data_IF_012294734006
#
_entry.id   IF_012294734006
#
_cell.length_a   1.000
_cell.length_b   1.000
_cell.length_c   1.000
_cell.angle_alpha   90.00
_cell.angle_beta   90.00
_cell.angle_gamma   90.00
#
_symmetry.space_group_name_H-M   'P 1'
#
loop_
_entity.id
_entity.type
_entity.pdbx_description
1 polymer ?
#
# COMPACT_ATOMS: atom_id res chain seq x y z
N UNK A 1 36.77 6.49 -27.21
CA UNK A 1 36.14 5.96 -28.47
C UNK A 1 34.24 6.65 -28.84
N UNK A 2 34.23 7.58 -29.22
CA UNK A 2 33.04 7.77 -28.98
C UNK A 2 32.06 6.97 -29.89
N UNK A 3 30.81 6.61 -29.75
CA UNK A 3 30.88 5.20 -30.45
C UNK A 3 29.32 5.93 -31.91
N UNK A 4 29.48 7.26 -31.94
CA UNK A 4 28.63 8.37 -32.63
C UNK A 4 29.45 9.25 -33.67
N UNK A 5 29.39 9.23 -34.62
CA UNK A 5 30.29 10.16 -35.65
C UNK A 5 29.49 11.85 -34.76
N UNK A 6 31.12 12.20 -35.01
CA UNK A 6 31.08 13.67 -34.51
C UNK A 6 30.02 14.49 -35.53
N UNK A 7 29.59 15.58 -34.75
CA UNK A 7 29.21 16.97 -35.13
C UNK A 7 29.63 17.39 -36.96
N UNK A 8 29.14 17.26 -37.74
CA UNK A 8 27.77 17.68 -38.19
C UNK A 8 27.40 16.34 -38.51
N UNK A 9 28.25 15.32 -38.75
CA UNK A 9 27.70 14.03 -39.43
C UNK A 9 26.71 13.34 -38.53
N UNK A 10 26.95 12.97 -36.95
CA UNK A 10 26.38 13.15 -35.83
C UNK A 10 25.40 13.92 -35.65
N UNK A 11 23.32 13.92 -36.00
CA UNK A 11 22.55 14.99 -35.48
C UNK A 11 21.65 14.21 -34.42
N UNK A 12 21.56 14.20 -33.16
CA UNK A 12 20.94 13.27 -32.22
C UNK A 12 19.36 13.70 -32.61
N UNK A 13 19.53 14.94 -33.01
CA UNK A 13 17.89 15.79 -32.92
C UNK A 13 17.70 14.65 -34.35
N UNK A 14 17.86 14.35 -35.33
CA UNK A 14 17.45 13.72 -36.81
C UNK A 14 16.03 12.66 -35.81
N UNK A 15 16.51 12.11 -35.23
CA UNK A 15 15.80 10.98 -34.20
C UNK A 15 14.45 11.63 -33.21
N UNK A 16 14.52 13.27 -33.16
CA UNK A 16 13.44 13.87 -32.35
C UNK A 16 12.55 14.69 -32.99
N UNK A 17 12.78 14.78 -34.48
CA UNK A 17 12.36 15.97 -35.85
C UNK A 17 10.98 15.64 -35.95
N UNK A 18 10.33 14.09 -36.26
CA UNK A 18 8.88 14.08 -36.28
C UNK A 18 8.53 13.10 -35.40
N UNK A 19 7.28 12.94 -34.85
CA UNK A 19 6.61 12.28 -33.96
C UNK A 19 6.50 10.57 -34.53
N UNK A 20 6.55 10.13 -35.99
CA UNK A 20 6.67 8.55 -35.93
C UNK A 20 8.18 8.35 -35.40
N UNK A 21 9.18 9.23 -35.57
CA UNK A 21 10.48 8.63 -35.23
C UNK A 21 10.59 8.55 -33.92
N UNK A 22 10.08 9.61 -33.00
CA UNK A 22 9.96 9.30 -32.07
C UNK A 22 9.07 8.54 -31.19
N UNK A 23 8.84 7.79 -32.22
CA UNK A 23 7.70 6.71 -31.65
C UNK A 23 8.52 5.54 -31.70
N UNK A 24 9.31 5.35 -32.66
CA UNK A 24 10.37 3.96 -33.08
C UNK A 24 11.05 4.11 -32.50
N UNK A 25 11.43 5.54 -31.75
CA UNK A 25 12.75 4.73 -30.91
C UNK A 25 12.87 5.51 -29.73
N UNK A 26 11.26 5.07 -28.98
CA UNK A 26 10.98 5.47 -27.82
C UNK A 26 11.83 4.23 -26.44
N UNK A 27 12.37 4.51 -25.91
CA UNK A 27 12.73 3.47 -25.15
C UNK A 27 11.93 2.81 -23.89
N UNK A 28 10.77 3.75 -23.09
CA UNK A 28 9.85 3.36 -22.43
C UNK A 28 8.47 3.62 -22.39
N UNK A 29 7.71 3.08 -22.20
CA UNK A 29 5.66 3.39 -22.37
C UNK A 29 5.10 3.10 -20.99
N UNK A 30 4.75 3.87 -20.56
CA UNK A 30 3.35 3.53 -19.71
C UNK A 30 2.34 2.78 -19.94
N UNK A 31 1.81 2.22 -19.23
CA UNK A 31 0.87 1.17 -19.41
C UNK A 31 -0.32 0.92 -18.31
N UNK A 32 -1.07 0.71 -18.09
CA UNK A 32 -1.87 0.71 -17.18
C UNK A 32 -1.41 -0.52 -16.16
N UNK A 33 -1.31 -1.49 -16.67
CA UNK A 33 -0.34 -2.12 -15.83
C UNK A 33 0.73 -1.87 -14.94
N UNK A 34 0.96 -1.05 -15.00
CA UNK A 34 2.25 -0.56 -14.29
C UNK A 34 1.70 -0.05 -13.17
N UNK A 35 0.45 0.51 -12.85
CA UNK A 35 -0.43 1.31 -11.76
C UNK A 35 -0.74 0.48 -10.71
N UNK A 36 -0.66 0.54 -9.17
CA UNK A 36 -1.03 0.28 -8.53
C UNK A 36 -2.04 1.52 -7.79
N UNK A 37 -3.36 1.67 -7.37
CA UNK A 37 -3.53 2.51 -7.01
C UNK A 37 -4.01 2.82 -5.30
N UNK A 38 -3.10 3.68 -4.88
CA UNK A 38 -3.68 3.80 -3.11
C UNK A 38 -5.32 4.41 -2.99
N UNK A 39 -5.55 3.61 -2.09
CA UNK A 39 -7.21 4.70 -1.27
C UNK A 39 -6.87 4.26 -0.19
N UNK A 40 -7.71 5.46 0.26
CA UNK A 40 -7.41 5.47 2.07
C UNK A 40 -8.98 5.17 2.45
N UNK A 41 -8.90 4.45 3.11
CA UNK A 41 -10.41 3.89 3.43
C UNK A 41 -10.83 4.22 4.75
N UNK A 42 -12.30 3.79 5.18
CA UNK A 42 -12.52 4.77 6.60
C UNK A 42 -14.02 3.46 7.13
N UNK A 43 -14.50 3.99 8.56
CA UNK A 43 -15.39 3.33 8.83
C UNK A 43 -16.89 4.61 8.11
N UNK A 44 -17.95 3.98 8.67
CA UNK A 44 -19.33 4.35 8.21
C UNK A 44 -19.90 4.12 7.42
N UNK A 45 -20.81 4.77 6.38
CA UNK A 45 -21.54 4.46 5.37
C UNK A 45 -21.55 5.89 5.15
N UNK A 46 -22.11 6.08 3.46
CA UNK A 46 -21.87 7.36 3.05
C UNK A 46 -21.00 8.00 3.43
N UNK A 47 -19.55 8.42 3.90
CA UNK A 47 -18.61 9.15 4.39
C UNK A 47 -17.24 9.65 3.49
N UNK A 48 -16.86 10.61 3.28
CA UNK A 48 -16.13 10.86 2.13
C UNK A 48 -15.78 12.12 2.72
N UNK A 49 -14.47 12.60 3.17
CA UNK A 49 -13.47 13.20 3.55
C UNK A 49 -12.49 13.72 3.14
N UNK A 50 -12.19 14.84 2.49
CA UNK A 50 -11.20 15.45 1.56
C UNK A 50 -9.55 15.33 2.39
N UNK A 51 -8.66 14.84 1.51
CA UNK A 51 -7.56 15.40 2.53
C UNK A 51 -6.98 16.57 2.14
N UNK A 52 -6.98 17.27 3.08
CA UNK A 52 -6.35 18.75 2.57
C UNK A 52 -4.98 19.05 1.93
N UNK A 53 -4.24 18.44 2.12
CA UNK A 53 -2.45 18.40 1.79
C UNK A 53 -2.55 17.40 0.46
N UNK A 54 -3.39 16.69 0.10
CA UNK A 54 -3.73 15.63 -1.34
C UNK A 54 -5.19 16.12 -2.28
N UNK A 55 -4.67 17.36 -2.84
CA UNK A 55 -6.13 17.59 -3.39
C UNK A 55 -6.33 16.99 -4.52
N UNK A 56 -7.53 16.66 -4.53
CA UNK A 56 -8.50 15.54 -5.45
C UNK A 56 -8.07 13.93 -4.71
N UNK A 57 -7.69 13.89 -3.59
CA UNK A 57 -7.63 12.37 -2.44
C UNK A 57 -8.53 12.59 -1.29
N UNK A 58 -9.54 11.75 -1.38
CA UNK A 58 -10.61 11.63 -0.17
C UNK A 58 -10.17 10.08 0.52
N UNK A 59 -10.97 9.99 1.49
CA UNK A 59 -11.34 8.86 2.80
C UNK A 59 -12.78 8.31 2.53
N UNK A 60 -12.62 7.08 2.26
CA UNK A 60 -14.37 6.74 1.64
C UNK A 60 -14.74 6.15 2.93
N UNK A 61 -15.56 5.85 3.06
CA UNK A 61 -16.48 4.68 3.39
C UNK A 61 -16.81 3.37 2.43
N UNK A 62 -16.46 2.12 3.00
CA UNK A 62 -16.36 1.02 2.02
C UNK A 62 -17.50 1.22 1.16
N UNK A 63 -18.66 1.47 1.07
CA UNK A 63 -19.90 2.08 0.34
C UNK A 63 -19.46 2.99 -1.08
N UNK A 64 -18.59 3.86 -0.74
CA UNK A 64 -18.09 4.67 -1.95
C UNK A 64 -16.77 4.01 -2.42
N UNK A 65 -16.24 3.54 -1.58
CA UNK A 65 -14.72 2.46 -2.22
C UNK A 65 -15.44 1.68 -3.16
N UNK A 66 -16.14 1.18 -3.13
CA UNK A 66 -16.56 0.10 -4.08
C UNK A 66 -17.10 0.36 -5.96
N UNK A 67 -17.81 1.53 -5.27
CA UNK A 67 -17.89 2.35 -7.01
C UNK A 67 -16.73 2.53 -7.57
N UNK A 68 -15.53 2.76 -6.52
CA UNK A 68 -14.55 3.42 -7.06
C UNK A 68 -13.39 2.10 -8.14
N UNK A 69 -13.76 1.06 -7.01
CA UNK A 69 -12.88 -0.19 -7.47
C UNK A 69 -13.65 -0.63 -8.71
N UNK A 70 -14.84 -0.54 -8.97
CA UNK A 70 -15.09 -0.93 -9.85
C UNK A 70 -14.90 0.08 -11.16
N UNK A 71 -15.07 1.46 -11.32
CA UNK A 71 -13.98 1.99 -12.23
C UNK A 71 -12.83 1.71 -12.31
N UNK A 72 -11.84 1.70 -11.45
CA UNK A 72 -10.57 0.87 -11.54
C UNK A 72 -10.40 0.29 -12.37
N UNK A 73 -11.43 -1.17 -11.84
CA UNK A 73 -11.46 -2.48 -13.12
C UNK A 73 -11.93 -2.08 -14.38
N UNK A 74 -12.87 -1.13 -14.63
CA UNK A 74 -13.70 -0.92 -16.09
C UNK A 74 -12.20 -0.39 -17.03
N UNK A 75 -11.22 0.39 -16.14
CA UNK A 75 -9.99 0.67 -16.70
C UNK A 75 -8.69 0.13 -17.00
N UNK A 76 -8.89 -1.11 -16.73
CA UNK A 76 -8.06 -2.42 -16.74
C UNK A 76 -6.86 -1.81 -15.32
N UNK A 77 -7.39 -1.08 -13.92
CA UNK A 77 -6.08 -0.73 -13.22
C UNK A 77 -5.70 -2.26 -12.70
N UNK A 78 -4.93 -3.02 -12.08
CA UNK A 78 -4.04 -4.53 -11.74
C UNK A 78 -4.76 -4.76 -10.08
N UNK A 79 -4.67 -3.80 -9.58
CA UNK A 79 -4.39 -3.90 -8.08
C UNK A 79 -5.13 -2.83 -7.42
N UNK A 80 -5.58 -2.29 -6.19
CA UNK A 80 -5.88 -1.35 -5.44
C UNK A 80 -4.69 -1.61 -3.53
N UNK A 81 -4.44 -0.69 -3.19
CA UNK A 81 -3.17 -0.48 -2.09
C UNK A 81 -4.33 -0.01 -0.99
N UNK A 82 -4.87 -0.65 0.03
CA UNK A 82 -5.43 -0.47 1.10
C UNK A 82 -4.95 0.09 2.20
N UNK A 83 -5.54 1.36 2.45
CA UNK A 83 -4.63 2.27 3.59
C UNK A 83 -5.68 2.25 4.53
N UNK A 84 -5.51 2.07 5.73
CA UNK A 84 -7.48 1.94 6.55
C UNK A 84 -7.00 3.70 7.87
N UNK A 85 -7.35 3.97 7.51
CA UNK A 85 -8.25 5.14 8.88
C UNK A 85 -8.79 5.16 10.14
N UNK A 86 -8.12 4.52 10.51
CA UNK A 86 -8.96 3.86 11.87
C UNK A 86 -9.11 4.97 12.73
N UNK A 87 -10.24 4.64 13.27
CA UNK A 87 -11.20 5.28 14.54
C UNK A 87 -9.99 5.39 15.95
N UNK A 88 -9.74 6.54 16.32
CA UNK A 88 -8.83 6.80 17.35
C UNK A 88 -9.05 6.25 19.05
N UNK A 89 -10.05 6.08 18.81
CA UNK A 89 -10.75 5.37 20.05
C UNK A 89 -10.47 3.50 20.01
N UNK A 90 -9.37 3.30 18.52
CA UNK A 90 -9.46 1.41 18.13
C UNK A 90 -7.98 2.13 18.55
N UNK A 91 -7.22 3.25 18.33
CA UNK A 91 -5.77 3.04 18.46
C UNK A 91 -5.60 2.86 19.86
N UNK A 92 -4.38 1.86 20.13
CA UNK A 92 -4.11 1.10 21.23
C UNK A 92 -2.34 1.14 21.38
N UNK A 93 -2.01 1.04 22.70
CA UNK A 93 -0.32 1.08 22.32
C UNK A 93 0.13 -0.11 21.70
N UNK A 94 -0.55 -1.49 21.91
CA UNK A 94 -0.52 -2.56 21.40
C UNK A 94 -0.86 -3.00 19.69
N UNK A 95 -1.30 -1.81 19.22
CA UNK A 95 -1.73 -1.94 17.98
C UNK A 95 -2.60 -3.28 17.60
N UNK A 96 -3.57 -3.30 18.77
CA UNK A 96 -4.28 -4.84 18.45
C UNK A 96 -5.15 -4.92 17.73
N UNK A 97 -6.30 -3.59 17.22
CA UNK A 97 -6.80 -3.70 16.05
C UNK A 97 -6.06 -4.26 14.54
N UNK A 98 -4.94 -4.27 14.63
CA UNK A 98 -4.10 -4.46 13.27
C UNK A 98 -4.43 -6.09 13.29
N UNK A 99 -4.61 -6.88 14.00
CA UNK A 99 -5.50 -8.55 14.25
C UNK A 99 -6.92 -8.64 14.16
N UNK A 100 -7.57 -7.54 14.26
CA UNK A 100 -8.66 -8.30 14.57
C UNK A 100 -9.31 -8.72 13.63
N UNK A 101 -9.77 -9.79 12.84
CA UNK A 101 -10.78 -10.43 11.98
C UNK A 101 -12.03 -9.79 11.70
N UNK A 102 -12.40 -8.83 12.28
CA UNK A 102 -13.29 -8.27 12.22
C UNK A 102 -12.98 -6.64 11.96
N UNK A 103 -12.32 -5.86 12.00
CA UNK A 103 -11.57 -5.37 11.38
C UNK A 103 -11.80 -4.52 10.27
N UNK A 104 -11.78 -3.27 10.12
CA UNK A 104 -12.31 -2.47 8.84
C UNK A 104 -11.30 -3.33 7.41
N UNK A 105 -9.56 -3.24 7.57
CA UNK A 105 -9.08 -3.39 6.48
C UNK A 105 -9.76 -5.21 6.07
N UNK A 106 -9.67 -6.64 6.89
CA UNK A 106 -10.14 -7.75 6.68
C UNK A 106 -11.58 -8.10 5.87
N UNK A 107 -13.10 -7.08 6.47
CA UNK A 107 -13.79 -6.62 6.21
C UNK A 107 -14.10 -5.78 4.89
N UNK A 108 -12.81 -4.93 4.38
CA UNK A 108 -12.64 -4.25 2.90
C UNK A 108 -12.33 -5.46 1.95
N UNK A 109 -11.43 -6.21 2.19
CA UNK A 109 -10.64 -6.88 1.38
C UNK A 109 -11.62 -8.11 1.10
N UNK A 110 -12.95 -8.89 1.60
CA UNK A 110 -13.62 -9.41 1.35
C UNK A 110 -14.59 -9.05 0.80
N UNK A 111 -15.19 -8.20 1.18
CA UNK A 111 -16.01 -7.00 0.19
C UNK A 111 -15.49 -6.59 -1.13
N UNK A 112 -14.37 -6.30 -1.27
CA UNK A 112 -13.41 -6.41 -3.01
C UNK A 112 -13.56 -7.52 -3.74
N UNK A 113 -13.27 -8.76 -2.76
CA UNK A 113 -12.87 -10.19 -3.73
C UNK A 113 -14.29 -11.17 -4.39
N UNK A 114 -15.37 -10.62 -2.86
CA UNK A 114 -16.79 -10.86 -3.41
C UNK A 114 -17.17 -9.93 -4.39
N UNK A 115 -17.08 -9.05 -4.61
CA UNK A 115 -17.51 -8.26 -6.31
C UNK A 115 -16.69 -7.70 -6.84
N UNK A 116 -15.27 -8.11 -7.12
CA UNK A 116 -14.06 -7.51 -7.96
C UNK A 116 -13.23 -8.91 -7.78
N UNK A 117 -13.63 -9.86 -8.37
CA UNK A 117 -12.77 -11.03 -7.96
C UNK A 117 -10.78 -11.19 -8.78
N UNK A 118 -11.58 -10.36 -10.12
CA UNK A 118 -10.26 -10.63 -11.04
C UNK A 118 -9.41 -8.69 -10.52
N UNK A 119 -9.62 -8.35 -9.53
CA UNK A 119 -8.92 -7.05 -8.91
C UNK A 119 -7.94 -7.47 -8.22
N UNK A 120 -6.83 -7.37 -8.23
CA UNK A 120 -5.87 -7.83 -7.06
C UNK A 120 -6.12 -6.25 -5.84
N UNK A 121 -5.88 -7.17 -4.56
CA UNK A 121 -6.19 -6.50 -3.60
C UNK A 121 -4.82 -6.39 -2.41
N UNK A 122 -4.28 -5.16 -2.58
CA UNK A 122 -3.21 -5.12 -1.65
C UNK A 122 -3.65 -4.79 -0.05
N UNK A 123 -3.13 -4.86 0.85
CA UNK A 123 -3.05 -4.74 2.29
C UNK A 123 -1.51 -4.34 2.64
N UNK A 124 -1.26 -3.17 3.39
CA UNK A 124 -0.45 -2.58 4.82
C UNK A 124 -0.71 -3.71 5.55
N UNK A 125 0.76 -3.58 5.87
CA UNK A 125 1.31 -4.96 6.90
C UNK A 125 2.45 -4.08 7.96
N UNK A 126 1.87 -3.17 8.41
CA UNK A 126 2.31 -2.26 9.88
C UNK A 126 1.39 -1.50 11.18
N UNK A 127 2.30 -1.26 12.03
CA UNK A 127 1.59 -1.01 13.21
C UNK A 127 0.72 0.60 13.17
N UNK A 128 1.58 1.44 12.27
CA UNK A 128 0.87 2.84 12.64
C UNK A 128 -0.26 3.30 12.62
N UNK A 129 -0.91 2.96 11.33
CA UNK A 129 -2.52 3.36 11.85
C UNK A 129 -3.25 2.71 12.72
N UNK A 130 -2.28 2.04 13.78
CA UNK A 130 -3.20 0.82 14.73
C UNK A 130 -2.89 1.79 16.39
N UNK A 131 -1.50 2.07 16.13
CA UNK A 131 -0.95 2.44 17.44
C UNK A 131 -1.40 3.66 17.77
N UNK A 132 -1.43 4.23 19.39
CA UNK A 132 -1.95 5.30 20.00
C UNK A 132 -0.83 6.29 19.83
N UNK A 133 0.44 5.75 19.73
CA UNK A 133 1.67 6.81 18.98
C UNK A 133 2.15 6.65 17.58
N UNK A 134 1.51 6.06 17.12
CA UNK A 134 1.96 6.33 15.49
C UNK A 134 3.07 5.64 14.85
N UNK A 135 3.27 4.91 15.50
CA UNK A 135 4.74 4.56 14.96
C UNK A 135 4.48 2.82 14.45
N UNK A 136 5.43 2.31 13.71
CA UNK A 136 5.14 1.17 12.75
C UNK A 136 5.50 -0.26 13.66
N UNK A 137 6.23 0.27 14.90
CA UNK A 137 6.00 -0.98 16.05
C UNK A 137 5.27 -0.89 17.60
N UNK A 138 5.71 -1.31 17.84
CA UNK A 138 5.72 -1.57 19.75
C UNK A 138 6.85 -1.04 20.28
N UNK A 139 6.47 0.14 21.20
CA UNK A 139 7.52 0.54 22.21
C UNK A 139 7.86 -0.05 22.99
N UNK A 140 9.51 -0.30 23.74
CA UNK A 140 9.81 -0.62 24.92
C UNK A 140 9.57 0.78 26.08
N UNK A 141 10.19 0.14 27.07
CA UNK A 141 10.02 1.25 28.58
C UNK A 141 10.32 2.88 28.24
N UNK A 142 11.54 2.64 27.16
CA UNK A 142 12.73 3.97 27.46
C UNK A 142 11.82 4.39 25.65
N UNK A 143 11.01 3.90 24.98
CA UNK A 143 10.45 4.37 23.64
C UNK A 143 11.34 4.03 23.10
N UNK A 144 11.98 2.68 22.64
CA UNK A 144 12.14 2.64 21.53
C UNK A 144 11.76 1.18 21.09
N UNK A 145 11.26 1.25 19.06
CA UNK A 145 10.71 0.05 19.11
C UNK A 145 11.66 -1.13 19.32
N UNK A 146 10.76 -2.36 19.63
CA UNK A 146 11.06 -3.18 19.70
C UNK A 146 10.89 -4.53 18.61
N UNK A 147 11.61 -5.05 18.34
CA UNK A 147 11.79 -5.30 16.11
C UNK A 147 11.37 -6.89 16.59
N UNK A 148 11.47 -8.38 17.47
CA UNK A 148 10.60 -8.99 17.45
C UNK A 148 9.43 -9.43 17.89
N UNK A 149 8.97 -9.19 18.81
CA UNK A 149 7.61 -8.79 19.34
C UNK A 149 7.04 -7.70 18.16
N UNK A 150 7.20 -6.86 17.43
CA UNK A 150 6.14 -5.95 16.54
C UNK A 150 6.19 -7.13 15.52
N UNK A 151 7.38 -7.72 14.83
CA UNK A 151 7.14 -9.39 14.03
C UNK A 151 6.15 -10.16 14.52
N UNK A 152 6.50 -10.53 15.56
CA UNK A 152 4.69 -11.20 15.92
C UNK A 152 4.05 -10.70 15.97
N UNK A 153 3.28 -9.19 16.19
CA UNK A 153 2.05 -8.74 15.70
C UNK A 153 1.84 -8.59 13.85
N UNK A 154 2.91 -8.05 13.28
CA UNK A 154 2.73 -8.33 11.88
C UNK A 154 2.37 -9.58 11.30
N UNK A 155 2.94 -10.79 11.64
CA UNK A 155 2.51 -12.10 11.30
C UNK A 155 1.08 -12.15 11.50
N UNK A 156 0.33 -12.12 12.89
CA UNK A 156 -1.13 -11.98 13.24
C UNK A 156 -2.06 -11.14 12.08
N UNK A 157 -1.23 -9.91 11.66
CA UNK A 157 -1.86 -8.72 11.04
C UNK A 157 -1.83 -9.71 9.59
N UNK A 158 -0.63 -9.82 9.02
CA UNK A 158 -0.33 -10.82 7.79
C UNK A 158 -1.53 -12.06 7.50
N UNK A 159 -1.34 -12.84 8.26
CA UNK A 159 -2.32 -14.15 8.68
C UNK A 159 -4.00 -13.91 8.66
N UNK A 160 -4.04 -13.02 8.79
CA UNK A 160 -5.90 -12.39 9.18
C UNK A 160 -6.29 -11.29 7.93
N UNK A 161 -5.77 -10.76 7.56
CA UNK A 161 -5.66 -10.18 6.19
C UNK A 161 -5.44 -11.20 4.51
N UNK A 162 -4.77 -12.40 5.22
CA UNK A 162 -4.47 -13.64 4.13
C UNK A 162 -6.18 -14.30 4.53
N UNK A 163 -6.64 -14.71 5.61
CA UNK A 163 -7.93 -15.52 5.73
C UNK A 163 -8.98 -14.56 5.00
N UNK A 164 -8.71 -13.12 5.01
CA UNK A 164 -10.22 -12.33 4.49
C UNK A 164 -9.48 -12.73 2.85
N UNK A 165 -9.02 -13.16 2.14
CA UNK A 165 -8.68 -13.46 1.15
C UNK A 165 -8.11 -12.23 0.44
N UNK A 166 -6.70 -11.49 0.84
CA UNK A 166 -6.04 -10.60 0.03
C UNK A 166 -4.80 -11.36 -0.54
N UNK A 167 -5.07 -10.66 -2.25
CA UNK A 167 -3.79 -11.18 -3.29
C UNK A 167 -2.34 -10.63 -2.70
N UNK A 168 -2.11 -9.73 -2.22
CA UNK A 168 -0.76 -9.58 -1.34
C UNK A 168 -0.82 -8.81 0.00
N UNK A 169 0.01 -8.86 0.87
CA UNK A 169 0.66 -8.06 1.44
C UNK A 169 1.60 -7.32 1.73
N UNK A 170 1.88 -6.43 1.83
CA UNK A 170 3.18 -5.87 1.83
C UNK A 170 3.89 -4.79 2.87
N UNK A 171 4.41 -5.77 3.54
CA UNK A 171 4.73 -5.36 5.23
C UNK A 171 5.74 -3.98 4.78
N UNK A 172 5.37 -2.67 5.17
CA UNK A 172 5.54 -1.66 5.36
C UNK A 172 6.79 -1.30 6.40
N UNK A 173 6.68 -1.51 7.47
CA UNK A 173 6.97 -1.71 8.83
C UNK A 173 8.59 -1.22 9.31
N UNK A 174 9.14 -1.77 8.35
CA UNK A 174 10.93 -2.16 8.29
C UNK A 174 11.50 -2.59 9.15
N UNK A 175 10.76 -3.72 10.15
CA UNK A 175 11.81 -4.52 10.87
C UNK A 175 12.45 -5.80 10.31
N UNK A 176 13.48 -5.60 11.11
CA UNK A 176 14.22 -6.80 10.72
C UNK A 176 14.08 -8.16 10.50
N UNK A 177 14.00 -9.29 9.57
CA UNK A 177 13.54 -10.58 9.68
C UNK A 177 11.76 -11.12 9.32
N UNK A 178 11.06 -9.32 9.45
CA UNK A 178 9.84 -9.84 9.06
C UNK A 178 9.24 -10.26 7.69
N UNK A 179 10.23 -10.45 6.84
CA UNK A 179 9.60 -10.87 5.13
C UNK A 179 9.71 -12.52 5.67
N UNK A 180 10.92 -12.98 6.12
CA UNK A 180 10.72 -14.82 6.28
C UNK A 180 9.67 -14.86 7.85
N UNK A 181 9.65 -13.84 8.45
CA UNK A 181 8.63 -14.45 9.77
C UNK A 181 7.51 -14.43 9.20
N UNK A 182 6.92 -13.45 8.51
CA UNK A 182 5.22 -13.40 7.38
C UNK A 182 5.36 -14.42 6.44
N UNK A 183 6.24 -15.39 5.46
CA UNK A 183 6.56 -15.85 4.58
C UNK A 183 6.23 -17.64 5.52
N UNK A 184 7.02 -17.57 6.37
CA UNK A 184 6.88 -19.11 7.26
C UNK A 184 5.30 -18.69 7.71
N UNK A 185 4.96 -17.73 8.27
CA UNK A 185 3.53 -18.23 8.93
C UNK A 185 2.10 -18.20 7.45
N UNK A 186 2.29 -17.58 6.75
CA UNK A 186 1.65 -17.44 5.75
C UNK A 186 1.68 -19.66 5.12
N UNK A 187 3.12 -19.89 4.34
CA UNK A 187 2.99 -21.41 4.54
C UNK A 187 2.62 -21.96 5.43
N UNK A 188 2.73 -22.15 6.82
CA UNK A 188 2.00 -22.59 7.80
C UNK A 188 0.86 -22.87 7.89
N UNK A 189 -0.02 -22.03 7.60
CA UNK A 189 -1.22 -21.63 7.41
C UNK A 189 -1.99 -22.33 5.76
N UNK A 190 -1.41 -22.37 5.37
CA UNK A 190 -1.65 -23.49 3.49
C UNK A 190 -1.83 -22.01 2.59
N UNK A 191 -1.73 -20.39 3.30
CA UNK A 191 -1.96 -19.34 2.34
C UNK A 191 -0.79 -19.13 1.33
N UNK A 192 -0.65 -20.43 0.54
CA UNK A 192 0.97 -20.19 -0.21
C UNK A 192 0.68 -19.48 -1.58
N UNK A 193 -0.15 -18.94 -1.95
CA UNK A 193 -0.43 -18.06 -3.26
C UNK A 193 -0.62 -16.77 -2.85
N UNK A 194 -0.48 -16.35 -1.27
CA UNK A 194 -0.54 -14.76 -0.90
C UNK A 194 0.73 -14.54 -0.94
N UNK A 195 1.12 -13.17 -2.04
CA UNK A 195 2.47 -12.49 -2.23
C UNK A 195 2.92 -11.58 -1.08
N UNK A 196 3.79 -11.22 -0.94
CA UNK A 196 4.43 -10.68 -0.16
C UNK A 196 5.35 -9.22 -1.07
N UNK A 197 4.98 -8.38 -1.15
CA UNK A 197 5.51 -7.16 -1.24
C UNK A 197 6.07 -6.61 -0.50
N UNK A 198 7.42 -6.57 -0.21
CA UNK A 198 8.27 -6.10 0.78
C UNK A 198 8.89 -4.44 0.41
N UNK A 199 8.35 -3.48 1.28
CA UNK A 199 9.30 -2.41 1.13
C UNK A 199 10.33 -2.59 2.15
N UNK A 200 11.45 -2.95 0.76
CA UNK A 200 12.55 -3.54 0.94
C UNK A 200 13.48 -2.18 1.72
N UNK A 201 13.55 -1.43 0.90
CA UNK A 201 14.29 0.33 1.00
C UNK A 201 12.94 1.29 0.91
N UNK A 202 12.80 1.97 2.06
CA UNK A 202 11.57 2.57 2.79
C UNK A 202 12.76 3.08 3.62
N UNK A 203 12.84 4.56 3.15
CA UNK A 203 13.63 5.78 3.82
C UNK A 203 13.07 6.76 4.73
N UNK A 204 13.88 7.16 6.17
CA UNK A 204 13.08 7.81 6.69
C UNK A 204 13.33 9.35 6.00
N UNK A 205 12.05 9.71 5.61
CA UNK A 205 11.82 10.83 4.30
C UNK A 205 10.75 12.11 4.77
N UNK A 206 11.04 13.13 4.63
CA UNK A 206 10.15 14.08 4.62
C UNK A 206 9.02 13.83 3.84
N UNK A 207 9.28 12.95 2.48
CA UNK A 207 8.14 13.28 1.59
C UNK A 207 6.68 12.47 2.44
N UNK A 208 6.89 11.98 3.53
CA UNK A 208 5.26 11.15 3.72
C UNK A 208 4.32 12.30 4.68
N UNK A 209 4.89 13.34 4.70
CA UNK A 209 3.85 14.14 5.28
C UNK A 209 2.31 14.39 5.04
N UNK A 210 2.00 14.78 3.69
CA UNK A 210 0.53 14.25 3.55
C UNK A 210 -0.07 13.06 3.65
N UNK A 211 0.25 11.97 3.59
CA UNK A 211 0.35 10.24 3.60
C UNK A 211 -0.10 10.37 5.94
N UNK A 212 0.65 10.76 5.67
CA UNK A 212 0.59 11.09 7.45
C UNK A 212 -0.95 11.84 7.79
N UNK A 213 -1.29 12.73 7.17
CA UNK A 213 -1.81 13.82 7.22
C UNK A 213 -3.76 12.69 6.54
N UNK A 214 -3.04 12.21 5.53
CA UNK A 214 -4.27 11.34 5.41
C UNK A 214 -4.43 9.74 6.33
N UNK A 215 -3.88 9.58 6.88
CA UNK A 215 -4.18 8.49 7.66
C UNK A 215 -4.47 8.96 9.38
N UNK A 216 -4.63 10.23 9.38
CA UNK A 216 -4.62 10.81 10.77
C UNK A 216 -3.93 10.61 11.78
N UNK A 217 -2.53 9.83 11.27
CA UNK A 217 -1.03 9.82 12.09
C UNK A 217 -0.30 11.16 12.70
N UNK A 218 -0.65 12.31 11.56
CA UNK A 218 0.15 13.19 11.72
C UNK A 218 0.26 14.58 13.03
N UNK A 219 -1.04 13.75 13.83
CA UNK A 219 -1.16 14.53 15.32
C UNK A 219 -0.77 13.71 16.55
N UNK A 220 -0.36 12.67 16.13
CA UNK A 220 0.18 11.27 17.48
C UNK A 220 1.53 11.83 18.08
#
# INVERSE_FOLDING_TARGET
MTPYAPFPLGRPRRLRRDAFTRNLVRENALAVHDLIYPVFVQEGRGRRDAVASMPGVERLSVDLLLPLAEECASRGIPALALFPVIDPARKTPDGREAANPDGLVPRVVRELKTRFPTLGVMTDVALDPYTSHGQDGLLDADGHIVNDETVAVLVKQALVQAEAGVDIVAPSDMMDGRIGAIRRALEAAGAIHTRIMAYSAKYASAFYGPFRDALGSAGN
#
